data_IF_047496434423
#
_entry.id   IF_047496434423
#
_cell.length_a   1.000
_cell.length_b   1.000
_cell.length_c   1.000
_cell.angle_alpha   90.00
_cell.angle_beta   90.00
_cell.angle_gamma   90.00
#
_symmetry.space_group_name_H-M   'P 1'
#
loop_
_entity.id
_entity.type
_entity.pdbx_description
1 polymer ?
#
# COMPACT_ATOMS: atom_id res chain seq x y z
N UNK A 1 44.16 -27.65 -14.91
CA UNK A 1 42.88 -27.75 -15.16
C UNK A 1 42.95 -26.36 -16.47
N UNK A 2 42.66 -26.71 -17.53
CA UNK A 2 42.21 -25.65 -18.76
C UNK A 2 40.20 -25.87 -18.87
N UNK A 3 40.34 -24.79 -17.82
CA UNK A 3 38.72 -24.14 -17.60
C UNK A 3 38.33 -23.34 -19.32
N UNK A 4 37.96 -24.30 -19.77
CA UNK A 4 37.60 -24.49 -21.64
C UNK A 4 36.31 -22.63 -21.82
N UNK A 5 37.38 -21.82 -21.60
CA UNK A 5 37.43 -20.75 -21.68
C UNK A 5 35.98 -20.16 -22.69
N UNK A 6 35.74 -21.02 -23.95
CA UNK A 6 34.29 -21.00 -24.53
C UNK A 6 33.19 -21.39 -23.68
N UNK A 7 33.16 -21.95 -22.57
CA UNK A 7 32.12 -22.42 -21.68
C UNK A 7 31.75 -21.21 -20.34
N UNK A 8 32.74 -20.55 -20.57
CA UNK A 8 32.63 -19.37 -19.42
C UNK A 8 32.22 -18.10 -20.04
N UNK A 9 32.47 -17.88 -20.84
CA UNK A 9 32.19 -16.83 -22.07
C UNK A 9 30.45 -17.33 -22.64
N UNK A 10 29.97 -18.40 -22.94
CA UNK A 10 28.92 -19.00 -22.42
C UNK A 10 28.13 -18.39 -21.40
N UNK A 11 28.32 -18.96 -20.16
CA UNK A 11 28.04 -18.60 -19.22
C UNK A 11 27.57 -17.34 -18.51
N UNK A 12 28.91 -16.54 -19.10
CA UNK A 12 28.93 -14.83 -18.79
C UNK A 12 27.60 -14.50 -19.89
N UNK A 13 27.69 -14.51 -21.04
CA UNK A 13 26.48 -13.80 -21.83
C UNK A 13 24.92 -14.64 -21.18
N UNK A 14 24.91 -15.66 -20.94
CA UNK A 14 23.53 -16.12 -20.24
C UNK A 14 23.10 -15.29 -18.96
N UNK A 15 24.45 -14.98 -18.03
CA UNK A 15 24.40 -14.23 -17.12
C UNK A 15 23.64 -13.05 -17.17
N UNK A 16 24.66 -12.12 -18.50
CA UNK A 16 24.34 -10.87 -18.84
C UNK A 16 22.46 -10.82 -19.34
N UNK A 17 22.39 -11.89 -19.83
CA UNK A 17 20.99 -12.05 -20.44
C UNK A 17 19.96 -12.35 -19.35
N UNK A 18 20.58 -12.69 -18.30
CA UNK A 18 19.43 -13.20 -16.67
C UNK A 18 19.45 -11.53 -16.17
N UNK A 19 20.42 -10.99 -15.78
CA UNK A 19 20.60 -9.56 -15.00
C UNK A 19 20.02 -8.66 -15.97
N UNK A 20 20.24 -8.57 -16.84
CA UNK A 20 19.05 -7.61 -17.84
C UNK A 20 17.55 -8.03 -17.72
N UNK A 21 17.47 -8.89 -18.24
CA UNK A 21 15.80 -8.84 -17.96
C UNK A 21 15.31 -8.92 -16.93
N UNK A 22 16.16 -9.48 -15.54
CA UNK A 22 15.70 -8.89 -14.23
C UNK A 22 15.69 -8.08 -13.90
N UNK A 23 16.93 -6.62 -14.56
CA UNK A 23 16.48 -5.60 -14.42
C UNK A 23 14.98 -4.65 -14.69
N UNK A 24 14.72 -5.03 -16.14
CA UNK A 24 13.58 -4.70 -17.04
C UNK A 24 12.68 -5.19 -16.23
N UNK A 25 12.13 -6.46 -15.85
CA UNK A 25 11.17 -6.99 -14.76
C UNK A 25 10.93 -5.80 -13.90
N UNK A 26 11.91 -5.97 -12.89
CA UNK A 26 11.82 -5.23 -12.16
C UNK A 26 11.52 -3.81 -12.27
N UNK A 27 11.97 -2.78 -13.30
CA UNK A 27 11.67 -1.71 -13.68
C UNK A 27 10.05 -1.63 -13.97
N UNK A 28 9.78 -2.80 -15.45
CA UNK A 28 8.67 -2.30 -15.17
C UNK A 28 7.27 -2.63 -13.72
N UNK A 29 7.72 -3.28 -13.54
CA UNK A 29 6.92 -4.02 -11.84
C UNK A 29 6.80 -2.40 -10.43
N UNK A 30 8.03 -2.12 -10.98
CA UNK A 30 8.15 -0.49 -10.31
C UNK A 30 7.41 0.49 -10.34
N UNK A 31 7.43 0.72 -11.77
CA UNK A 31 6.76 1.67 -12.44
C UNK A 31 4.77 1.09 -12.51
N UNK A 32 4.54 -0.07 -12.19
CA UNK A 32 3.41 -0.39 -12.38
C UNK A 32 3.37 -0.11 -10.79
N UNK A 33 3.84 -0.62 -9.68
CA UNK A 33 3.31 -0.27 -8.37
C UNK A 33 3.07 0.75 -8.33
N UNK A 34 3.96 1.98 -8.43
CA UNK A 34 3.83 3.39 -8.12
C UNK A 34 2.49 3.59 -8.67
N UNK A 35 1.84 3.32 -9.79
CA UNK A 35 0.80 4.17 -10.48
C UNK A 35 -0.10 3.30 -9.88
N UNK A 36 -0.35 1.53 -9.41
CA UNK A 36 -1.47 1.21 -9.03
C UNK A 36 -1.41 1.63 -6.76
N UNK A 37 -0.62 1.59 -6.63
CA UNK A 37 -0.27 2.06 -5.21
C UNK A 37 -0.30 3.85 -5.30
N UNK A 38 -1.27 4.31 -4.26
CA UNK A 38 -1.23 5.75 -4.18
C UNK A 38 -0.12 5.69 -3.19
N UNK A 39 1.16 6.30 -3.22
CA UNK A 39 2.27 6.41 -2.66
C UNK A 39 2.46 7.35 -1.44
N UNK A 40 1.01 7.34 -0.31
CA UNK A 40 0.48 7.64 0.82
C UNK A 40 -1.06 6.95 0.97
N UNK A 41 -1.30 5.89 1.43
CA UNK A 41 -2.32 5.12 1.78
C UNK A 41 -3.30 6.04 3.10
N UNK A 42 -2.42 6.54 4.25
CA UNK A 42 -2.77 6.97 4.97
C UNK A 42 -2.59 8.83 5.14
N UNK A 43 -1.71 9.34 3.90
CA UNK A 43 -2.27 10.74 3.92
C UNK A 43 -3.58 11.39 4.53
N UNK A 44 -3.49 11.55 5.57
CA UNK A 44 -4.49 12.77 5.97
C UNK A 44 -4.63 14.03 5.18
N UNK A 45 -5.80 14.09 4.57
CA UNK A 45 -5.95 15.29 3.41
C UNK A 45 -6.00 16.46 4.26
N UNK A 46 -4.95 17.01 3.68
CA UNK A 46 -4.59 18.53 4.01
C UNK A 46 -5.68 19.42 3.81
N UNK A 47 -6.90 19.00 4.27
CA UNK A 47 -8.26 19.90 4.46
C UNK A 47 -9.60 19.65 6.15
N UNK A 48 -9.57 20.66 6.27
CA UNK A 48 -10.82 20.35 7.08
C UNK A 48 -11.33 19.36 7.05
N UNK A 49 -11.34 17.94 7.88
CA UNK A 49 -11.65 17.42 7.45
C UNK A 49 -13.39 17.29 8.32
N UNK A 50 -14.34 18.22 7.89
CA UNK A 50 -15.68 18.64 8.52
C UNK A 50 -16.09 17.10 8.64
N UNK A 51 -15.73 16.31 9.95
CA UNK A 51 -16.42 15.20 10.42
C UNK A 51 -17.71 15.82 10.59
N UNK A 52 -18.71 15.07 9.57
CA UNK A 52 -19.96 15.71 9.85
C UNK A 52 -20.82 15.16 10.74
N UNK A 53 -20.12 14.42 11.51
CA UNK A 53 -20.65 14.05 13.22
C UNK A 53 -19.70 14.61 14.01
N UNK A 54 -19.53 15.93 14.61
CA UNK A 54 -19.06 16.50 15.50
C UNK A 54 -20.01 16.43 16.69
N UNK A 55 -19.96 14.86 16.92
CA UNK A 55 -20.86 15.00 18.21
C UNK A 55 -20.23 15.57 19.68
N UNK A 56 -19.13 16.68 18.96
CA UNK A 56 -18.44 17.52 20.19
C UNK A 56 -19.19 18.14 21.34
N UNK A 57 -20.54 18.02 21.02
CA UNK A 57 -21.23 18.76 22.44
C UNK A 57 -22.79 17.65 22.33
N UNK A 58 -22.31 16.46 21.80
CA UNK A 58 -24.18 15.66 22.49
C UNK A 58 -23.34 15.19 24.38
N UNK A 59 -24.29 15.35 24.95
CA UNK A 59 -23.82 14.96 26.35
C UNK A 59 -22.92 13.49 26.42
N UNK A 60 -22.30 13.11 27.20
CA UNK A 60 -21.79 11.77 26.85
C UNK A 60 -23.30 11.21 27.90
N UNK A 61 -23.30 10.03 26.61
CA UNK A 61 -24.18 9.26 27.00
C UNK A 61 -24.51 8.38 28.38
N UNK A 62 -25.22 9.36 29.24
CA UNK A 62 -25.33 8.49 30.83
C UNK A 62 -25.94 7.40 30.83
N UNK A 63 -26.71 6.89 29.91
CA UNK A 63 -27.89 6.18 29.47
C UNK A 63 -27.62 4.71 28.80
N UNK A 64 -27.94 3.92 29.01
CA UNK A 64 -28.02 2.58 28.31
C UNK A 64 -28.67 3.37 26.75
N UNK A 65 -29.76 3.29 26.20
CA UNK A 65 -30.22 3.59 25.00
C UNK A 65 -29.14 4.62 24.08
N UNK A 66 -28.28 5.46 24.92
CA UNK A 66 -27.12 6.12 24.04
C UNK A 66 -25.97 5.46 23.51
N UNK A 67 -25.35 4.27 24.16
CA UNK A 67 -24.55 3.83 24.17
C UNK A 67 -25.17 2.58 23.21
N UNK A 68 -26.29 2.36 23.29
CA UNK A 68 -26.88 1.26 21.92
C UNK A 68 -26.82 2.06 20.49
N UNK A 69 -27.12 3.37 20.95
CA UNK A 69 -27.05 4.25 19.57
C UNK A 69 -25.84 4.48 18.60
N UNK A 70 -25.17 4.57 19.61
CA UNK A 70 -23.51 4.97 18.88
C UNK A 70 -22.81 3.75 18.64
N UNK A 71 -23.19 2.57 18.96
CA UNK A 71 -22.79 1.32 18.67
C UNK A 71 -23.47 1.28 17.37
N UNK A 72 -24.99 0.96 17.24
CA UNK A 72 -25.16 1.09 15.73
C UNK A 72 -24.54 2.07 14.54
N UNK A 73 -24.28 3.29 15.34
CA UNK A 73 -23.50 4.40 14.11
C UNK A 73 -22.34 3.94 13.99
N UNK A 74 -21.85 2.93 14.55
CA UNK A 74 -20.32 2.62 14.68
C UNK A 74 -20.59 1.17 13.50
N UNK A 75 -21.75 0.89 13.65
CA UNK A 75 -21.36 -0.58 13.09
C UNK A 75 -22.31 -0.45 11.42
N UNK A 76 -22.98 0.78 11.39
CA UNK A 76 -23.42 1.04 10.04
C UNK A 76 -22.64 2.34 9.21
N UNK A 77 -21.77 3.04 9.66
CA UNK A 77 -20.69 4.03 9.23
C UNK A 77 -19.46 3.17 8.77
N UNK A 78 -18.74 2.43 9.56
CA UNK A 78 -18.11 1.17 9.74
C UNK A 78 -16.67 2.14 9.98
N UNK A 79 -16.79 2.50 11.17
CA UNK A 79 -14.86 3.63 11.78
C UNK A 79 -14.09 2.13 11.87
#
# INVERSE_FOLDING_TARGET
MRVPYRRFMEMLRFLLLLVTCTLLSYGIIHVLSQSLLPSNPYQVPDGEAVKVVKLINAPEPQDWEGYLARLQLFYVTGE
#
